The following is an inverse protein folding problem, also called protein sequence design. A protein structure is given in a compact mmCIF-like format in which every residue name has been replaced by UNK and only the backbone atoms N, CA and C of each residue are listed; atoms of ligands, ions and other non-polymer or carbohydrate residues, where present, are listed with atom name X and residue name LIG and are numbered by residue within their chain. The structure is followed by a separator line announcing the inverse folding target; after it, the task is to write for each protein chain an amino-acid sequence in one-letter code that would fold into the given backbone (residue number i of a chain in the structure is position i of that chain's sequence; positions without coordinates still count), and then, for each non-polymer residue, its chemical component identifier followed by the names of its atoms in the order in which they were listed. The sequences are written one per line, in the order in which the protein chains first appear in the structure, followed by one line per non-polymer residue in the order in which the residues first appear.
data_IF_834124883242
#
_entry.id   IF_834124883242
#
_cell.length_a   1.000
_cell.length_b   1.000
_cell.length_c   1.000
_cell.angle_alpha   90.00
_cell.angle_beta   90.00
_cell.angle_gamma   90.00
#
_symmetry.space_group_name_H-M   'P 1'
#
loop_
_entity.id
_entity.type
_entity.pdbx_description
1 polymer ?
#
# COMPACT_ATOMS: atom_id res chain seq x y z
N UNK A 1 -15.62 -6.49 -6.26
CA UNK A 1 -15.81 -7.19 -5.49
C UNK A 1 -14.56 -7.20 -4.65
N UNK A 2 -14.66 -6.96 -2.97
CA UNK A 2 -13.45 -6.95 -2.40
C UNK A 2 -12.32 -7.93 -2.51
N UNK A 3 -11.27 -7.85 -2.96
CA UNK A 3 -9.89 -8.67 -3.58
C UNK A 3 -10.06 -9.07 -2.27
N UNK A 4 -10.40 -10.34 -1.44
CA UNK A 4 -10.00 -11.17 -0.65
C UNK A 4 -8.52 -11.39 -0.21
N UNK A 5 -7.54 -10.07 -0.17
CA UNK A 5 -6.15 -10.37 -0.28
C UNK A 5 -5.65 -10.90 1.08
N UNK A 6 -5.04 -11.40 1.63
CA UNK A 6 -4.53 -11.57 3.21
C UNK A 6 -3.52 -10.59 3.34
N UNK A 7 -3.80 -9.92 4.30
CA UNK A 7 -2.41 -9.44 5.00
C UNK A 7 -1.58 -9.21 5.00
N UNK A 8 -0.03 -8.58 5.40
CA UNK A 8 0.79 -9.39 5.79
C UNK A 8 1.22 -10.41 6.97
N UNK A 9 0.48 -10.07 7.90
CA UNK A 9 0.32 -10.86 9.20
C UNK A 9 -0.36 -12.52 8.90
N UNK A 10 -1.91 -12.06 7.83
CA UNK A 10 -1.99 -13.48 7.86
C UNK A 10 -1.09 -14.61 6.76
N UNK A 11 -0.34 -13.73 6.20
CA UNK A 11 -0.16 -14.34 5.34
C UNK A 11 1.54 -15.69 6.14
N UNK A 12 2.41 -14.56 6.90
CA UNK A 12 3.56 -14.82 7.72
C UNK A 12 2.50 -15.93 8.55
N UNK A 13 1.76 -16.27 9.46
CA UNK A 13 0.87 -16.88 10.32
C UNK A 13 0.64 -18.25 9.25
N UNK A 14 0.03 -18.21 7.99
CA UNK A 14 0.02 -18.94 7.25
C UNK A 14 1.50 -19.86 6.41
N UNK A 15 2.20 -18.90 6.86
CA UNK A 15 3.62 -19.73 6.35
C UNK A 15 4.28 -20.75 7.44
N UNK A 16 4.16 -20.25 8.77
CA UNK A 16 4.64 -20.54 9.67
C UNK A 16 3.86 -22.09 9.87
N UNK A 17 2.75 -21.83 9.69
CA UNK A 17 1.74 -23.12 9.77
C UNK A 17 2.13 -23.99 8.69
N UNK A 18 2.09 -23.95 7.89
CA UNK A 18 2.57 -24.68 6.61
C UNK A 18 3.99 -25.04 7.34
N UNK A 19 5.27 -24.27 7.44
CA UNK A 19 6.19 -25.44 8.31
C UNK A 19 6.31 -25.85 9.44
N UNK A 20 5.05 -26.05 9.87
CA UNK A 20 4.67 -26.76 11.26
C UNK A 20 4.45 -28.17 10.41
N UNK A 21 3.50 -28.30 9.63
CA UNK A 21 2.88 -29.68 9.37
C UNK A 21 2.87 -29.54 7.80
N UNK A 22 4.08 -29.51 6.86
CA UNK A 22 4.91 -29.50 5.33
C UNK A 22 3.59 -30.58 4.67
N UNK A 23 3.38 -30.49 3.59
CA UNK A 23 2.51 -32.10 3.16
C UNK A 23 3.71 -33.20 2.80
N UNK A 24 2.12 -34.11 2.82
CA UNK A 24 3.36 -35.38 2.81
C UNK A 24 3.78 -35.87 1.67
N UNK A 25 3.47 -35.07 0.64
CA UNK A 25 3.93 -35.50 -1.14
C UNK A 25 4.84 -34.52 -1.54
N UNK A 26 6.14 -35.03 -1.18
CA UNK A 26 7.03 -34.25 -1.72
C UNK A 26 7.39 -33.07 -2.74
N UNK A 27 6.12 -33.19 -4.05
CA UNK A 27 6.33 -32.58 -5.11
C UNK A 27 5.50 -31.63 -4.68
N UNK A 28 4.34 -31.55 -3.68
CA UNK A 28 3.78 -30.70 -3.23
C UNK A 28 4.43 -29.70 -2.39
N UNK A 29 5.56 -30.15 -1.28
CA UNK A 29 5.90 -29.74 -0.80
C UNK A 29 6.96 -28.85 -1.52
N UNK A 30 7.73 -29.22 -2.28
CA UNK A 30 8.99 -28.48 -3.21
C UNK A 30 8.24 -27.14 -4.27
N UNK A 31 6.72 -27.45 -4.13
CA UNK A 31 6.53 -26.24 -4.89
C UNK A 31 5.50 -25.28 -3.75
N UNK A 32 5.44 -25.67 -2.74
CA UNK A 32 5.29 -24.74 -1.68
C UNK A 32 5.68 -24.41 -1.23
N UNK A 33 6.88 -24.87 -1.08
CA UNK A 33 8.87 -23.89 -0.84
C UNK A 33 8.67 -23.32 -1.73
N UNK A 34 8.73 -23.40 -2.98
CA UNK A 34 9.15 -21.97 -4.05
C UNK A 34 7.87 -21.04 -3.85
N UNK A 35 6.81 -21.21 -3.28
CA UNK A 35 5.45 -19.77 -3.65
C UNK A 35 5.98 -19.42 -2.09
N UNK A 36 6.50 -20.39 -1.05
CA UNK A 36 6.57 -19.28 -0.20
C UNK A 36 7.94 -18.76 0.26
N UNK A 37 8.79 -18.78 -0.75
CA UNK A 37 10.33 -18.19 -0.62
C UNK A 37 9.86 -17.12 -1.80
N UNK A 38 8.58 -17.09 -2.48
CA UNK A 38 8.63 -15.67 -3.41
C UNK A 38 7.48 -15.03 -2.38
N UNK A 39 6.78 -15.14 -1.47
CA UNK A 39 5.74 -14.26 -0.50
C UNK A 39 6.56 -13.55 0.61
N UNK A 40 8.11 -14.62 0.94
CA UNK A 40 8.33 -13.91 1.83
C UNK A 40 9.57 -12.66 1.38
N UNK A 41 10.11 -13.28 0.06
CA UNK A 41 11.04 -12.02 -0.97
C UNK A 41 10.15 -10.60 -1.28
N UNK A 42 8.38 -10.96 -1.05
CA UNK A 42 7.31 -9.85 -1.13
C UNK A 42 7.15 -8.76 0.23
N UNK A 43 7.19 -9.87 1.15
CA UNK A 43 6.82 -9.48 2.46
C UNK A 43 8.14 -8.32 2.88
N UNK A 44 9.41 -8.72 2.50
CA UNK A 44 10.55 -8.27 3.23
C UNK A 44 10.54 -6.87 1.98
N UNK A 45 10.54 -7.28 0.67
CA UNK A 45 10.57 -6.00 0.00
C UNK A 45 10.14 -4.92 0.37
N UNK A 46 8.64 -5.49 0.97
CA UNK A 46 7.32 -4.11 0.93
C UNK A 46 7.46 -3.86 2.50
N UNK A 47 8.22 -4.68 3.30
CA UNK A 47 8.96 -3.80 4.85
C UNK A 47 9.62 -2.75 4.45
N UNK A 48 10.81 -3.17 3.49
CA UNK A 48 11.77 -2.42 3.31
C UNK A 48 11.49 -1.19 2.69
N UNK A 49 10.12 -0.85 2.03
CA UNK A 49 9.57 0.19 1.14
C UNK A 49 8.95 0.94 2.13
N UNK A 50 8.04 0.47 3.30
CA UNK A 50 7.28 0.84 3.89
C UNK A 50 7.82 2.20 4.91
N UNK A 51 8.54 2.51 5.59
CA UNK A 51 9.25 3.70 6.13
C UNK A 51 9.69 4.58 5.20
N UNK A 52 9.74 3.93 3.60
CA UNK A 52 9.82 5.16 2.69
C UNK A 52 8.65 6.31 2.61
N UNK A 53 7.66 5.13 2.10
CA UNK A 53 6.41 5.47 1.73
C UNK A 53 5.57 5.92 3.06
N UNK A 54 5.98 5.64 3.62
CA UNK A 54 4.67 6.60 5.12
C UNK A 54 5.80 8.11 5.52
N UNK A 55 7.28 7.81 4.98
CA UNK A 55 7.30 9.48 5.14
C UNK A 55 6.60 10.61 4.36
N UNK A 56 6.69 9.74 2.46
CA UNK A 56 6.19 10.55 1.47
C UNK A 56 4.93 10.82 1.89
N UNK A 57 4.03 9.89 2.28
CA UNK A 57 2.25 9.78 2.73
C UNK A 57 2.13 11.08 3.78
N UNK A 58 3.01 10.95 4.81
CA UNK A 58 2.97 11.94 5.86
C UNK A 58 3.49 13.60 4.82
N UNK A 59 4.52 13.61 4.15
CA UNK A 59 4.35 15.14 3.62
C UNK A 59 3.60 15.11 2.64
N UNK A 60 2.65 14.41 2.02
CA UNK A 60 1.86 14.52 1.07
C UNK A 60 0.08 15.04 1.97
N UNK A 61 0.11 14.32 3.31
CA UNK A 61 -1.07 15.20 3.62
C UNK A 61 -0.71 16.37 4.69
N UNK A 62 0.96 16.99 4.91
CA UNK A 62 1.16 18.06 5.13
C UNK A 62 1.03 19.12 4.15
N UNK A 63 1.13 18.77 2.93
CA UNK A 63 0.94 19.27 1.99
C UNK A 63 -0.47 19.89 1.29
N UNK A 64 -0.70 18.52 1.39
CA UNK A 64 -2.91 18.53 1.35
C UNK A 64 -3.31 19.20 2.51
N UNK A 65 -3.11 19.79 3.56
CA UNK A 65 -3.28 20.66 4.51
C UNK A 65 -3.00 21.91 4.40
N UNK A 66 -1.92 22.28 3.88
CA UNK A 66 -1.36 23.35 3.68
C UNK A 66 -2.73 23.91 2.41
N UNK A 67 -2.24 23.04 1.33
CA UNK A 67 -3.15 23.50 0.04
C UNK A 67 -4.96 23.84 0.16
N UNK A 68 -5.29 23.30 1.42
CA UNK A 68 -6.90 23.29 1.62
C UNK A 68 -6.95 24.19 3.02
N UNK A 69 -6.04 25.09 3.59
CA UNK A 69 -5.68 25.47 4.23
C UNK A 69 -6.81 24.92 5.76
N UNK A 70 -6.56 23.35 5.85
CA UNK A 70 -7.06 23.04 6.38
C UNK A 70 -6.64 23.18 8.32
N UNK A 71 -6.99 23.41 9.27
CA UNK A 71 -6.82 23.49 10.40
C UNK A 71 -6.59 22.03 11.16
N UNK A 72 -7.55 20.78 10.29
CA UNK A 72 -7.86 19.50 10.81
C UNK A 72 -6.35 18.94 10.08
N UNK A 73 -5.53 18.48 10.23
CA UNK A 73 -4.07 17.89 9.22
C UNK A 73 -5.04 16.32 9.92
N UNK A 74 -5.55 15.87 10.21
CA UNK A 74 -5.90 14.28 10.45
C UNK A 74 -6.44 13.67 8.71
N UNK A 75 -6.01 12.43 8.83
CA UNK A 75 -6.76 11.91 7.29
C UNK A 75 -7.91 12.22 7.25
N UNK A 76 -9.26 11.81 8.23
CA UNK A 76 -10.65 11.96 8.14
C UNK A 76 -11.05 13.45 7.93
N UNK A 77 -9.82 14.71 8.46
CA UNK A 77 -10.46 16.11 8.49
C UNK A 77 -10.14 16.64 7.31
N UNK A 78 -9.51 16.24 6.38
CA UNK A 78 -8.58 16.43 4.83
C UNK A 78 -9.80 15.48 3.88
N UNK A 79 -9.88 14.49 4.52
CA UNK A 79 -11.06 13.54 3.46
C UNK A 79 -12.64 14.33 3.58
N UNK A 80 -12.49 14.79 4.91
CA UNK A 80 -14.23 15.46 5.47
C UNK A 80 -14.21 16.90 4.38
N UNK A 81 -12.56 17.53 3.87
CA UNK A 81 -12.64 18.70 3.62
C UNK A 81 -12.80 18.87 2.09
N UNK A 82 -12.16 17.60 1.53
CA UNK A 82 -11.78 17.40 -0.22
C UNK A 82 -13.33 17.27 -0.19
N UNK A 83 -14.38 16.15 -0.08
CA UNK A 83 -15.87 15.88 0.35
C UNK A 83 -16.84 17.02 0.14
N UNK A 84 -16.43 17.99 0.78
CA UNK A 84 -16.99 19.15 0.78
C UNK A 84 -17.28 20.09 -0.16
N UNK A 85 -16.27 19.88 -1.39
CA UNK A 85 -16.60 20.33 -2.77
C UNK A 85 -15.60 21.32 -3.07
N UNK A 86 -15.24 22.15 -1.54
CA UNK A 86 -14.85 23.65 -1.85
C UNK A 86 -13.19 23.69 -1.94
N UNK A 87 -13.38 23.18 -3.39
CA UNK A 87 -11.57 22.55 -3.22
C UNK A 87 -11.10 23.24 -4.78
N UNK A 88 -12.47 23.97 -6.03
CA UNK A 88 -12.06 24.38 -6.96
C UNK A 88 -11.02 25.38 -7.27
N UNK A 89 -10.71 26.23 -6.58
CA UNK A 89 -9.41 27.24 -6.87
C UNK A 89 -8.14 26.31 -6.74
N UNK A 90 -8.05 25.08 -6.21
CA UNK A 90 -6.73 24.19 -5.42
C UNK A 90 -6.65 22.83 -6.32
N UNK A 91 -7.65 22.47 -6.68
CA UNK A 91 -7.87 20.96 -7.49
C UNK A 91 -6.96 20.67 -8.32
N UNK A 92 -6.30 21.59 -9.12
CA UNK A 92 -5.01 21.26 -9.81
C UNK A 92 -4.10 20.50 -8.82
N UNK A 93 -3.51 21.35 -7.30
CA UNK A 93 -2.82 20.81 -6.90
C UNK A 93 -3.20 19.73 -5.62
N UNK A 94 -4.09 19.52 -5.62
CA UNK A 94 -4.98 18.49 -4.96
C UNK A 94 -4.47 17.02 -5.55
N UNK A 95 -5.01 17.32 -7.19
CA UNK A 95 -4.93 15.95 -7.62
C UNK A 95 -3.49 15.72 -8.06
N UNK A 96 -2.27 16.54 -8.72
CA UNK A 96 -1.38 16.49 -8.24
C UNK A 96 -0.60 15.60 -7.36
N UNK A 97 -1.03 16.23 -5.95
CA UNK A 97 -0.18 15.40 -4.48
C UNK A 97 -0.85 13.87 -4.80
N UNK A 98 -2.72 13.89 -4.64
CA UNK A 98 -2.92 12.55 -4.43
C UNK A 98 -2.37 11.73 -5.43
N UNK A 99 -2.53 12.26 -6.49
CA UNK A 99 -1.66 11.19 -7.73
C UNK A 99 0.23 10.28 -7.73
N UNK A 100 0.50 11.61 -6.91
CA UNK A 100 1.40 11.37 -6.73
C UNK A 100 1.45 10.27 -5.35
N UNK A 101 0.96 10.24 -4.36
CA UNK A 101 0.36 9.38 -3.73
C UNK A 101 0.18 7.83 -3.90
N UNK A 102 -0.53 7.80 -4.89
CA UNK A 102 -1.50 7.30 -5.36
C UNK A 102 -0.37 6.12 -6.35
N UNK A 103 0.17 6.72 -7.20
CA UNK A 103 1.71 6.31 -7.97
C UNK A 103 2.85 5.42 -7.01
N UNK A 104 2.64 6.59 -6.06
CA UNK A 104 3.77 5.75 -5.29
C UNK A 104 3.41 4.37 -4.65
N UNK A 105 1.94 4.37 -4.00
CA UNK A 105 1.86 3.17 -3.37
C UNK A 105 1.47 2.18 -4.39
N UNK A 106 0.91 2.42 -5.58
CA UNK A 106 1.14 1.34 -6.71
C UNK A 106 2.08 0.72 -7.42
N UNK A 107 3.42 1.19 -7.29
CA UNK A 107 4.60 1.03 -7.73
C UNK A 107 5.07 -0.21 -6.21
N UNK A 108 4.56 0.05 -5.30
CA UNK A 108 4.92 -0.85 -4.04
C UNK A 108 3.61 -2.28 -4.01
N UNK A 109 2.82 -2.40 -4.45
CA UNK A 109 1.52 -3.17 -4.58
C UNK A 109 1.68 -3.64 -5.59
N UNK A 110 1.97 -3.36 -6.99
CA UNK A 110 2.05 -3.59 -8.59
C UNK A 110 3.18 -2.74 -9.07
N UNK A 111 4.03 -3.32 -8.90
CA UNK A 111 5.20 -2.40 -9.40
C UNK A 111 5.35 -3.14 -11.12
N UNK A 112 5.06 -4.18 -11.90
CA UNK A 112 4.26 -3.99 -13.22
C UNK A 112 3.06 -3.49 -13.41
N UNK A 113 2.43 -2.75 -12.65
CA UNK A 113 1.28 -2.13 -13.62
C UNK A 113 1.66 -0.78 -14.74
N UNK A 114 1.12 -1.10 -16.00
CA UNK A 114 1.71 -0.15 -16.42
C UNK A 114 1.64 1.48 -16.18
N UNK A 115 2.20 2.23 -16.45
CA UNK A 115 2.23 3.71 -16.29
C UNK A 115 1.03 4.49 -17.31
N UNK A 116 0.54 5.04 -17.37
CA UNK A 116 0.28 5.92 -18.47
C UNK A 116 1.08 6.88 -18.77
N UNK A 117 2.05 6.92 -19.80
CA UNK A 117 2.95 7.80 -20.18
C UNK A 117 2.02 9.16 -21.25
#
# INVERSE_FOLDING_TARGET
MPLNRPHARELQQAIEHYRQRPDPDPRVDEYYGKVIAHLEALLEREKALAAAFAHQEKEAMEQLAAVLKSSDQTLSGLCRRLASGNVNEHLPAVLETLLAVAEAKLDIDSPRYPRAN
#
